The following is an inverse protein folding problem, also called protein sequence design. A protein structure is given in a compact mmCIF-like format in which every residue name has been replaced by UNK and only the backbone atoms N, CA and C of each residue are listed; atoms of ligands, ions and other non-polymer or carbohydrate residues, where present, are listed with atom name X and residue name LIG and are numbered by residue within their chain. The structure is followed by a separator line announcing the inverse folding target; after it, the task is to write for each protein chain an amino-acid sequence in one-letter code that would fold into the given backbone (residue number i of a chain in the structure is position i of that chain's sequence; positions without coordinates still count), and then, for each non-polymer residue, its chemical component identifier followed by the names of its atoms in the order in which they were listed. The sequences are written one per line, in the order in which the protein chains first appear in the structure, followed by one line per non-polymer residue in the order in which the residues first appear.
data_IF_432943828389
#
_entry.id   IF_432943828389
#
_cell.length_a   1.000
_cell.length_b   1.000
_cell.length_c   1.000
_cell.angle_alpha   90.00
_cell.angle_beta   90.00
_cell.angle_gamma   90.00
#
_symmetry.space_group_name_H-M   'P 1'
#
loop_
_entity.id
_entity.type
_entity.pdbx_description
1 polymer ?
#
# COMPACT_ATOMS: atom_id res chain seq x y z
N UNK A 1 14.28 -18.62 -13.23
CA UNK A 1 15.03 -17.07 -13.67
C UNK A 1 14.86 -15.75 -12.26
N UNK A 2 15.89 -15.71 -12.20
CA UNK A 2 15.95 -14.59 -10.86
C UNK A 2 15.72 -13.19 -11.33
N UNK A 3 14.39 -12.73 -11.47
CA UNK A 3 13.83 -11.44 -12.11
C UNK A 3 13.81 -10.63 -10.38
N UNK A 4 14.00 -9.03 -10.33
CA UNK A 4 14.47 -8.38 -9.59
C UNK A 4 13.35 -8.56 -8.71
N UNK A 5 12.05 -8.63 -8.91
CA UNK A 5 11.03 -8.50 -7.69
C UNK A 5 11.33 -9.76 -7.15
N UNK A 6 11.64 -11.01 -7.60
CA UNK A 6 11.88 -12.32 -6.34
C UNK A 6 13.30 -12.21 -5.69
N UNK A 7 14.08 -11.65 -6.29
CA UNK A 7 15.51 -11.49 -6.08
C UNK A 7 15.52 -9.90 -4.52
N UNK A 8 14.58 -9.38 -5.05
CA UNK A 8 14.16 -8.35 -3.47
C UNK A 8 12.92 -9.04 -2.54
N UNK A 9 12.10 -10.11 -2.97
CA UNK A 9 11.17 -10.66 -1.86
C UNK A 9 12.38 -11.90 -1.18
N UNK A 10 13.65 -12.55 -1.63
CA UNK A 10 14.48 -13.08 -0.58
C UNK A 10 14.78 -12.59 -0.03
N UNK A 11 15.96 -11.54 -0.35
CA UNK A 11 16.55 -10.88 0.39
C UNK A 11 15.28 -10.09 1.71
N UNK A 12 14.47 -9.58 1.47
CA UNK A 12 13.30 -9.77 2.52
C UNK A 12 13.42 -10.86 3.29
N UNK A 13 12.99 -11.82 2.57
CA UNK A 13 13.18 -13.53 3.36
C UNK A 13 14.41 -13.87 4.44
N UNK A 14 15.08 -13.61 4.09
CA UNK A 14 16.44 -13.64 4.77
C UNK A 14 16.96 -12.93 5.82
N UNK A 15 16.35 -11.20 5.47
CA UNK A 15 16.31 -10.56 7.07
C UNK A 15 15.40 -10.74 7.54
N UNK A 16 14.49 -10.86 7.41
CA UNK A 16 13.51 -11.07 8.18
C UNK A 16 13.45 -12.45 8.82
N UNK A 17 13.72 -13.50 8.72
CA UNK A 17 14.63 -14.08 9.69
C UNK A 17 15.34 -14.20 10.26
N UNK A 18 16.64 -13.51 9.66
CA UNK A 18 17.62 -12.99 11.09
C UNK A 18 17.09 -12.10 11.88
N UNK A 19 16.40 -11.06 11.59
CA UNK A 19 15.48 -10.19 12.85
C UNK A 19 14.65 -10.92 13.64
N UNK A 20 14.09 -11.73 13.21
CA UNK A 20 12.80 -12.52 13.67
C UNK A 20 13.51 -13.60 14.92
N UNK A 21 14.76 -14.27 14.93
CA UNK A 21 15.51 -15.07 15.30
C UNK A 21 15.67 -13.85 16.49
N UNK A 22 16.58 -12.36 16.33
CA UNK A 22 16.83 -11.83 17.47
C UNK A 22 15.72 -11.02 18.49
N UNK A 23 14.26 -10.88 17.76
CA UNK A 23 13.53 -10.91 18.19
C UNK A 23 12.72 -11.99 19.51
N UNK A 24 12.90 -13.24 18.94
CA UNK A 24 12.69 -14.39 20.51
C UNK A 24 13.94 -14.28 20.81
N UNK A 25 15.18 -13.34 21.08
CA UNK A 25 16.32 -13.50 22.18
C UNK A 25 15.68 -12.01 22.82
N UNK A 26 15.05 -11.24 22.45
CA UNK A 26 14.29 -10.25 23.21
C UNK A 26 13.42 -10.32 23.97
N UNK A 27 12.05 -11.24 23.32
CA UNK A 27 10.95 -12.09 24.01
C UNK A 27 11.38 -12.48 25.83
N UNK A 28 12.60 -12.97 25.62
CA UNK A 28 12.89 -13.79 26.73
C UNK A 28 13.46 -12.04 27.48
N UNK A 29 13.24 -12.68 28.62
CA UNK A 29 13.20 -11.05 30.25
C UNK A 29 14.30 -11.39 30.41
N UNK A 30 15.48 -12.50 30.84
CA UNK A 30 16.50 -12.80 31.05
C UNK A 30 17.65 -12.56 29.82
N UNK A 31 17.15 -12.19 29.03
CA UNK A 31 18.22 -11.81 27.98
C UNK A 31 18.00 -9.85 27.93
N UNK A 32 16.75 -9.98 27.40
CA UNK A 32 16.57 -8.75 27.68
C UNK A 32 16.81 -7.74 28.75
N UNK A 33 17.06 -8.37 29.85
CA UNK A 33 17.65 -7.20 31.17
C UNK A 33 19.00 -6.63 30.90
N UNK A 34 19.75 -7.18 29.73
CA UNK A 34 21.21 -6.53 29.44
C UNK A 34 20.95 -6.28 28.20
N UNK A 35 20.02 -6.33 27.48
CA UNK A 35 19.83 -6.13 25.80
C UNK A 35 19.02 -4.67 25.75
N UNK A 36 18.35 -4.69 26.23
CA UNK A 36 17.35 -3.30 26.50
C UNK A 36 17.88 -1.92 26.90
N UNK A 37 17.17 -1.19 25.96
CA UNK A 37 17.96 0.26 25.66
C UNK A 37 19.11 0.05 24.66
N UNK A 38 20.40 -1.25 24.67
CA UNK A 38 21.08 -1.07 24.02
C UNK A 38 21.03 -0.69 21.96
N UNK A 39 21.95 -0.98 21.70
CA UNK A 39 22.00 -1.22 20.26
C UNK A 39 21.34 -2.36 19.66
N UNK A 40 21.36 -3.74 20.63
CA UNK A 40 20.55 -4.85 20.08
C UNK A 40 19.63 -4.68 19.93
N UNK A 41 18.71 -3.95 20.46
CA UNK A 41 17.16 -3.95 20.12
C UNK A 41 16.99 -2.61 18.93
N UNK A 42 18.32 -1.81 18.35
CA UNK A 42 18.27 -0.81 17.57
C UNK A 42 18.02 -1.63 16.36
N UNK A 43 19.20 -2.54 16.25
CA UNK A 43 19.43 -3.46 15.19
C UNK A 43 18.10 -4.48 14.82
N UNK A 44 17.55 -4.76 16.10
CA UNK A 44 16.69 -6.03 15.80
C UNK A 44 15.77 -5.21 15.12
N UNK A 45 15.24 -3.97 15.56
CA UNK A 45 14.05 -3.31 14.96
C UNK A 45 14.36 -2.91 13.32
N UNK A 46 15.77 -2.12 12.95
CA UNK A 46 16.28 -2.38 11.72
C UNK A 46 15.58 -3.70 10.77
N UNK A 47 16.46 -5.06 11.56
CA UNK A 47 15.98 -6.27 10.51
C UNK A 47 14.35 -6.34 10.77
N UNK A 48 13.73 -6.17 11.30
CA UNK A 48 12.26 -6.34 11.31
C UNK A 48 11.51 -5.96 10.60
N UNK A 49 11.88 -4.23 10.57
CA UNK A 49 10.92 -2.95 10.36
C UNK A 49 11.62 -2.67 9.10
N UNK A 50 13.03 -2.10 9.51
CA UNK A 50 13.35 -1.67 8.19
C UNK A 50 13.92 -2.12 7.06
N UNK A 51 14.29 -3.49 6.92
CA UNK A 51 14.71 -4.40 6.30
C UNK A 51 14.05 -4.79 5.55
N UNK A 52 12.24 -5.24 6.20
CA UNK A 52 11.16 -5.75 5.67
C UNK A 52 10.82 -4.90 4.94
N UNK A 53 10.44 -3.66 5.06
CA UNK A 53 10.02 -2.64 4.69
C UNK A 53 10.27 -2.24 3.48
N UNK A 54 11.85 -2.01 3.40
CA UNK A 54 12.38 -1.45 2.45
C UNK A 54 12.92 -2.75 1.32
N UNK A 55 12.85 -3.74 1.74
CA UNK A 55 12.99 -4.78 0.64
C UNK A 55 11.79 -5.15 -0.09
N UNK A 56 10.72 -5.49 0.58
CA UNK A 56 9.13 -5.62 0.44
C UNK A 56 8.90 -4.43 -0.66
N UNK A 57 9.58 -3.11 -0.30
CA UNK A 57 8.74 -1.98 -1.46
C UNK A 57 9.87 -2.16 -2.14
N UNK A 58 10.82 -2.43 -2.81
CA UNK A 58 11.02 -2.28 -3.84
C UNK A 58 11.10 -3.66 -4.25
N UNK A 59 10.86 -4.51 -4.09
CA UNK A 59 10.28 -5.67 -4.53
C UNK A 59 8.80 -5.44 -5.46
N UNK A 60 8.26 -4.61 -4.46
CA UNK A 60 6.74 -4.39 -4.96
C UNK A 60 6.67 -3.28 -6.34
N UNK A 61 7.93 -2.24 -6.48
CA UNK A 61 8.42 -1.05 -6.96
C UNK A 61 8.12 -1.86 -8.51
N UNK A 62 9.39 -2.83 -8.48
CA UNK A 62 9.58 -4.04 -9.60
C UNK A 62 8.54 -4.51 -10.22
N UNK A 63 7.54 -5.24 -9.67
CA UNK A 63 6.58 -5.92 -10.08
C UNK A 63 5.88 -4.87 -10.49
N UNK A 64 5.26 -4.07 -9.81
CA UNK A 64 4.17 -3.06 -10.50
C UNK A 64 4.23 -2.16 -11.52
N UNK A 65 5.33 -2.34 -11.46
CA UNK A 65 6.08 -0.77 -12.18
C UNK A 65 5.62 -0.84 -13.42
N UNK A 66 5.58 -2.06 -14.11
CA UNK A 66 5.35 -2.20 -15.71
C UNK A 66 3.51 -2.36 -15.74
N UNK A 67 3.07 -2.34 -14.50
CA UNK A 67 1.37 -2.58 -14.08
C UNK A 67 1.00 -0.56 -14.45
N UNK A 68 1.95 0.05 -13.96
CA UNK A 68 1.31 1.57 -13.69
C UNK A 68 1.68 2.11 -14.86
N UNK A 69 2.84 1.93 -15.54
CA UNK A 69 3.90 2.51 -16.55
C UNK A 69 3.48 1.90 -17.82
N UNK A 70 3.07 0.89 -17.99
CA UNK A 70 3.42 0.04 -19.19
C UNK A 70 4.83 -0.38 -19.53
N UNK A 71 5.89 0.31 -19.03
CA UNK A 71 7.56 -0.04 -19.24
C UNK A 71 7.98 -0.94 -18.21
N UNK A 72 9.19 -1.32 -18.73
CA UNK A 72 10.07 -2.40 -18.35
C UNK A 72 10.76 -1.57 -17.03
N UNK A 73 11.62 -1.76 -15.97
CA UNK A 73 12.29 -1.61 -15.56
C UNK A 73 14.09 -2.47 -15.82
N UNK A 74 15.08 -1.83 -15.73
CA UNK A 74 16.20 -2.48 -16.40
C UNK A 74 16.59 -3.57 -15.58
N UNK A 75 17.24 -4.99 -15.95
CA UNK A 75 17.09 -5.97 -14.57
C UNK A 75 18.86 -5.88 -14.05
N UNK A 76 19.78 -5.28 -15.11
CA UNK A 76 21.22 -5.26 -14.08
C UNK A 76 21.30 -4.21 -13.46
N UNK A 77 20.46 -2.79 -13.44
CA UNK A 77 20.08 -1.91 -12.32
C UNK A 77 19.82 -2.13 -10.95
N UNK A 78 18.68 -3.10 -11.49
CA UNK A 78 17.90 -3.54 -10.57
C UNK A 78 18.65 -4.71 -9.54
N UNK A 79 19.27 -5.50 -9.81
CA UNK A 79 20.47 -6.32 -9.65
C UNK A 79 21.70 -5.54 -8.96
N UNK A 80 22.35 -4.76 -9.59
CA UNK A 80 23.19 -3.75 -8.88
C UNK A 80 22.57 -3.11 -7.69
N UNK A 81 21.49 -2.41 -7.49
CA UNK A 81 20.54 -1.50 -6.67
C UNK A 81 20.55 -2.72 -5.31
N UNK A 82 19.95 -4.05 -5.62
CA UNK A 82 19.87 -5.08 -4.71
C UNK A 82 21.41 -5.34 -3.90
N UNK A 83 22.22 -6.09 -4.90
CA UNK A 83 23.92 -6.02 -4.36
C UNK A 83 24.19 -4.89 -3.10
N UNK A 84 23.87 -4.03 -3.70
CA UNK A 84 24.31 -3.03 -3.03
C UNK A 84 24.02 -2.43 -1.71
N UNK A 85 22.12 -2.43 -1.73
CA UNK A 85 21.18 -2.43 -0.84
C UNK A 85 21.23 -3.46 0.47
N UNK A 86 21.48 -4.97 -0.27
CA UNK A 86 21.72 -5.97 0.79
C UNK A 86 22.94 -6.08 1.55
N UNK A 87 23.94 -5.83 0.87
CA UNK A 87 25.64 -5.90 1.54
C UNK A 87 25.56 -4.70 2.32
N UNK A 88 24.74 -3.44 2.30
CA UNK A 88 25.13 -2.03 3.21
C UNK A 88 24.07 -2.33 4.34
N UNK A 89 23.02 -2.79 4.10
CA UNK A 89 22.23 -2.83 4.57
C UNK A 89 22.84 -3.62 5.93
N UNK A 90 23.25 -5.35 5.54
CA UNK A 90 23.99 -6.01 6.92
C UNK A 90 25.00 -5.47 7.41
N UNK A 91 25.84 -4.85 6.30
CA UNK A 91 27.10 -4.09 7.05
C UNK A 91 26.68 -3.11 8.38
N UNK A 92 25.78 -2.40 7.86
CA UNK A 92 25.20 -1.29 8.69
C UNK A 92 24.74 -1.71 9.89
N UNK A 93 23.71 -2.71 10.19
CA UNK A 93 22.97 -3.19 11.06
C UNK A 93 23.62 -4.67 12.23
N UNK A 94 24.19 -5.41 10.98
CA UNK A 94 24.88 -6.44 11.80
C UNK A 94 25.84 -6.18 12.98
N UNK A 95 26.39 -5.50 12.53
CA UNK A 95 27.59 -5.12 13.77
C UNK A 95 26.91 -4.73 14.53
N UNK A 96 25.47 -3.88 14.51
CA UNK A 96 25.08 -3.42 15.67
C UNK A 96 24.14 -4.28 16.77
N UNK A 97 24.35 -5.12 16.54
CA UNK A 97 23.82 -6.71 17.73
C UNK A 97 25.20 -7.34 18.37
N UNK A 98 26.60 -6.90 17.60
CA UNK A 98 27.61 -6.91 18.54
C UNK A 98 27.75 -6.06 19.67
N UNK A 99 27.71 -4.09 18.78
CA UNK A 99 27.54 -3.17 19.86
C UNK A 99 26.98 -3.43 20.75
N UNK A 100 25.79 -3.63 20.59
CA UNK A 100 24.34 -3.48 21.85
C UNK A 100 24.50 -4.98 22.86
N UNK A 101 25.47 -6.37 22.47
CA UNK A 101 25.89 -7.29 22.87
C UNK A 101 27.02 -6.57 24.13
N UNK A 102 27.95 -5.71 23.39
CA UNK A 102 29.25 -5.36 24.09
C UNK A 102 28.86 -3.84 24.81
N UNK A 103 27.51 -3.62 25.24
CA UNK A 103 27.24 -2.94 25.86
C UNK A 103 26.85 -0.87 25.36
N UNK A 104 27.24 -0.77 24.20
CA UNK A 104 26.42 -0.08 23.46
C UNK A 104 24.98 0.77 23.95
N UNK A 105 24.75 1.58 24.28
CA UNK A 105 23.76 2.37 24.71
C UNK A 105 23.11 2.69 23.51
N UNK A 106 21.62 2.91 23.24
CA UNK A 106 20.94 3.65 22.19
C UNK A 106 21.02 4.97 22.45
N UNK A 107 21.10 6.26 21.43
CA UNK A 107 20.95 7.73 21.93
C UNK A 107 22.15 8.10 22.96
N UNK A 108 23.05 7.50 22.05
CA UNK A 108 24.65 8.03 22.75
C UNK A 108 25.16 9.36 21.68
N UNK A 109 25.77 10.42 21.88
CA UNK A 109 25.63 11.04 21.14
C UNK A 109 27.66 10.88 20.57
N UNK A 110 28.11 10.80 21.75
CA UNK A 110 29.35 10.58 22.02
C UNK A 110 29.87 9.44 22.68
N UNK A 111 30.95 8.72 22.51
CA UNK A 111 31.09 7.40 23.16
C UNK A 111 33.17 7.82 23.69
N UNK A 112 33.30 7.26 24.62
CA UNK A 112 35.08 7.14 25.28
C UNK A 112 35.79 6.43 24.19
N UNK A 113 37.16 6.64 23.47
CA UNK A 113 38.10 5.51 23.14
C UNK A 113 38.50 4.17 23.99
N UNK A 114 38.19 5.03 24.92
CA UNK A 114 38.26 3.39 26.00
C UNK A 114 37.11 1.94 25.74
N UNK A 115 36.16 2.87 25.54
CA UNK A 115 34.86 1.67 25.26
C UNK A 115 34.84 0.41 23.99
N UNK A 116 35.92 1.08 22.82
CA UNK A 116 36.30 0.17 22.15
C UNK A 116 35.06 -0.19 21.01
N UNK A 117 34.45 0.35 20.61
CA UNK A 117 33.32 0.56 19.89
C UNK A 117 33.41 1.43 18.68
N UNK A 118 34.57 2.08 18.27
CA UNK A 118 34.80 2.74 17.52
C UNK A 118 34.59 2.04 16.11
N UNK A 119 35.46 1.28 16.12
CA UNK A 119 35.27 0.34 14.71
C UNK A 119 34.38 -0.36 14.02
N UNK A 120 33.40 -0.67 15.20
CA UNK A 120 32.29 -1.06 14.51
C UNK A 120 31.11 -0.10 13.94
N UNK A 121 31.34 1.09 14.62
CA UNK A 121 30.97 1.94 14.28
C UNK A 121 30.80 2.64 12.87
N UNK A 122 32.66 2.58 12.52
CA UNK A 122 32.91 2.49 11.60
C UNK A 122 32.36 2.01 10.19
N UNK A 123 32.60 0.30 10.47
CA UNK A 123 31.62 -0.30 9.64
C UNK A 123 30.38 -0.14 9.85
N UNK A 124 29.68 0.02 10.62
CA UNK A 124 28.11 0.58 10.15
C UNK A 124 28.32 1.75 9.87
N UNK A 125 28.68 2.93 9.57
CA UNK A 125 28.98 4.15 8.93
C UNK A 125 29.28 3.94 7.89
N UNK A 126 30.20 2.95 7.05
CA UNK A 126 30.52 2.72 5.94
C UNK A 126 29.74 1.54 5.16
N UNK A 127 28.54 1.05 5.67
CA UNK A 127 27.67 0.12 5.33
C UNK A 127 26.25 1.10 5.07
N UNK A 128 25.95 1.90 5.79
CA UNK A 128 25.17 3.18 5.42
C UNK A 128 25.44 4.02 4.66
N UNK A 129 26.68 4.29 3.67
CA UNK A 129 27.23 5.09 2.77
C UNK A 129 26.98 4.15 1.38
N UNK A 130 27.17 2.75 1.75
CA UNK A 130 27.11 1.80 0.77
C UNK A 130 24.87 1.84 0.44
N UNK A 131 24.75 1.42 1.62
CA UNK A 131 23.26 1.82 1.61
C UNK A 131 22.61 2.38 0.59
N UNK A 132 22.85 3.98 0.95
CA UNK A 132 22.47 5.00 0.24
C UNK A 132 23.23 5.71 -0.93
N UNK A 133 24.22 5.16 -1.99
CA UNK A 133 24.72 4.71 -2.79
C UNK A 133 23.77 4.00 -3.66
N UNK A 134 23.43 2.46 -2.76
CA UNK A 134 22.36 1.75 -3.88
C UNK A 134 20.91 2.82 -3.82
N UNK A 135 20.87 3.49 -4.17
CA UNK A 135 19.41 4.76 -4.43
C UNK A 135 20.08 5.13 -5.53
N UNK A 136 21.54 5.46 -6.33
CA UNK A 136 21.92 5.85 -7.38
C UNK A 136 21.36 4.92 -8.68
N UNK A 137 21.68 3.78 -8.50
CA UNK A 137 21.14 2.49 -10.14
C UNK A 137 20.07 3.16 -9.71
N UNK A 138 19.02 2.66 -8.97
CA UNK A 138 17.42 2.60 -8.77
C UNK A 138 16.66 3.91 -9.60
N UNK A 139 17.61 5.15 -9.51
CA UNK A 139 17.28 6.19 -9.82
C UNK A 139 17.65 6.43 -11.09
N UNK A 140 18.52 5.95 -11.88
CA UNK A 140 19.23 5.93 -12.88
C UNK A 140 18.32 4.79 -13.65
N UNK A 141 17.59 3.62 -12.91
CA UNK A 141 16.59 2.82 -13.54
C UNK A 141 15.37 3.37 -13.80
N UNK A 142 14.65 4.14 -13.06
CA UNK A 142 13.60 4.94 -13.52
C UNK A 142 13.62 5.80 -14.26
N UNK A 143 14.54 6.84 -14.35
CA UNK A 143 14.97 7.55 -15.17
C UNK A 143 14.73 7.06 -16.94
N UNK A 144 15.43 6.25 -16.87
CA UNK A 144 15.51 5.04 -18.04
C UNK A 144 14.29 4.92 -18.62
N UNK A 145 13.69 3.56 -17.66
CA UNK A 145 12.68 3.19 -17.60
C UNK A 145 11.12 4.05 -17.95
N UNK A 146 11.13 5.31 -17.42
CA UNK A 146 10.37 6.24 -17.83
C UNK A 146 10.62 6.60 -19.33
N UNK A 147 11.48 7.25 -19.81
CA UNK A 147 12.05 7.35 -21.24
C UNK A 147 11.73 6.36 -22.17
N UNK A 148 11.99 5.09 -21.77
CA UNK A 148 11.47 3.78 -23.10
C UNK A 148 10.18 3.68 -23.50
N UNK A 149 10.23 2.73 -24.24
CA UNK A 149 8.75 1.86 -25.02
C UNK A 149 7.82 1.52 -23.72
N UNK A 150 6.30 1.53 -23.87
CA UNK A 150 5.43 1.11 -23.28
C UNK A 150 4.76 -0.17 -23.82
N UNK A 151 6.33 -1.27 -23.80
CA UNK A 151 6.23 -3.06 -23.99
C UNK A 151 5.49 -4.12 -23.27
N UNK A 152 5.56 -3.52 -22.08
CA UNK A 152 5.43 -4.46 -21.04
C UNK A 152 4.46 -5.30 -21.18
N UNK A 153 3.23 -5.11 -21.99
CA UNK A 153 2.32 -6.32 -22.01
C UNK A 153 0.97 -6.43 -21.00
N UNK A 154 0.32 -6.98 -21.36
CA UNK A 154 -0.90 -7.39 -19.83
C UNK A 154 -0.14 -7.65 -18.39
N UNK A 155 0.71 -9.09 -18.69
CA UNK A 155 1.05 -9.67 -17.99
C UNK A 155 2.38 -10.28 -18.32
N UNK A 156 3.14 -9.18 -17.79
CA UNK A 156 4.98 -9.36 -18.20
C UNK A 156 5.45 -10.32 -17.25
N UNK A 157 5.27 -11.07 -16.36
CA UNK A 157 5.32 -12.14 -15.64
C UNK A 157 5.22 -13.03 -14.47
N UNK A 158 3.81 -13.93 -16.15
CA UNK A 158 3.01 -14.53 -16.28
C UNK A 158 2.51 -15.51 -14.79
N UNK A 159 1.89 -13.78 -13.81
CA UNK A 159 1.42 -14.10 -12.90
C UNK A 159 0.00 -14.73 -12.45
N UNK A 160 -0.69 -14.52 -11.23
CA UNK A 160 -1.63 -15.15 -10.70
C UNK A 160 -2.78 -14.13 -10.77
N UNK A 161 -2.89 -13.39 -9.72
CA UNK A 161 -3.84 -12.04 -9.79
C UNK A 161 -4.72 -11.53 -10.36
N UNK A 162 -5.70 -11.41 -10.16
CA UNK A 162 -6.90 -10.61 -11.27
C UNK A 162 -6.37 -9.31 -12.24
N UNK A 163 -5.31 -8.47 -11.12
CA UNK A 163 -4.73 -7.16 -11.40
C UNK A 163 -4.34 -7.44 -12.93
N UNK A 164 -3.24 -8.91 -13.22
CA UNK A 164 -2.63 -8.98 -14.18
C UNK A 164 -3.88 -9.23 -15.68
N UNK A 165 -4.95 -9.41 -15.87
CA UNK A 165 -5.75 -9.63 -16.44
C UNK A 165 -6.08 -8.58 -17.39
N UNK A 166 -5.74 -7.53 -16.46
CA UNK A 166 -6.25 -5.81 -17.84
C UNK A 166 -5.13 -5.70 -18.56
N UNK A 167 -5.23 -4.60 -19.33
CA UNK A 167 -4.04 -3.84 -20.25
C UNK A 167 -3.14 -3.28 -19.02
N UNK A 168 -1.93 -2.77 -19.76
CA UNK A 168 -0.69 -2.42 -18.67
C UNK A 168 -0.25 -0.77 -19.51
N UNK A 169 -0.27 0.42 -19.03
CA UNK A 169 -1.43 0.89 -18.15
C UNK A 169 -3.07 0.40 -18.04
N UNK A 170 -3.89 0.27 -16.70
CA UNK A 170 -5.14 -0.43 -17.19
C UNK A 170 -6.22 0.95 -17.41
N UNK A 171 -6.85 0.20 -17.92
CA UNK A 171 -7.95 1.55 -18.41
C UNK A 171 -8.47 2.37 -17.29
N UNK A 172 -9.27 3.01 -17.88
CA UNK A 172 -9.53 4.19 -16.23
C UNK A 172 -10.95 3.30 -15.34
N UNK A 173 -11.39 2.90 -16.18
CA UNK A 173 -12.65 1.83 -15.50
C UNK A 173 -12.03 0.48 -15.18
N UNK A 174 -10.72 -0.01 -15.04
CA UNK A 174 -9.71 -0.89 -14.45
C UNK A 174 -9.94 -2.38 -15.59
N UNK A 175 -11.05 -2.74 -16.22
CA UNK A 175 -11.17 -3.62 -16.43
C UNK A 175 -12.64 -3.87 -18.19
N UNK A 176 -11.89 -3.56 -19.31
CA UNK A 176 -12.97 -3.89 -20.67
C UNK A 176 -13.95 -5.05 -20.10
N UNK A 177 -13.26 -6.15 -19.41
CA UNK A 177 -14.20 -7.69 -19.04
C UNK A 177 -13.14 -8.23 -18.09
N UNK A 178 -14.17 -9.08 -16.90
CA UNK A 178 -13.25 -9.68 -16.31
C UNK A 178 -13.20 -11.20 -16.30
N UNK A 179 -12.31 -11.70 -16.13
CA UNK A 179 -12.13 -13.20 -16.52
C UNK A 179 -12.98 -14.11 -14.97
N UNK A 180 -13.29 -15.10 -15.50
CA UNK A 180 -14.22 -15.93 -14.47
C UNK A 180 -13.49 -16.72 -13.57
N UNK A 181 -13.92 -15.90 -12.04
CA UNK A 181 -13.07 -15.86 -10.79
C UNK A 181 -13.72 -17.17 -9.80
N UNK A 182 -12.91 -18.60 -10.29
CA UNK A 182 -13.15 -19.89 -9.82
C UNK A 182 -12.17 -20.64 -8.93
N UNK A 183 -10.75 -19.46 -8.50
CA UNK A 183 -9.85 -19.93 -7.40
C UNK A 183 -9.51 -18.32 -6.95
N UNK A 184 -8.00 -18.63 -6.39
CA UNK A 184 -7.38 -17.61 -6.18
C UNK A 184 -6.19 -16.99 -7.02
N UNK A 185 -6.13 -17.48 -8.20
CA UNK A 185 -5.38 -17.27 -9.18
C UNK A 185 -6.07 -17.11 -10.46
N UNK A 186 -6.92 -16.30 -10.96
CA UNK A 186 -7.65 -16.10 -11.39
C UNK A 186 -7.22 -16.08 -13.01
N UNK A 187 -5.95 -14.96 -13.55
CA UNK A 187 -5.05 -14.92 -14.30
C UNK A 187 -4.28 -16.63 -15.09
N UNK A 188 -3.91 -17.03 -14.00
CA UNK A 188 -3.24 -18.19 -14.13
C UNK A 188 -4.40 -19.41 -14.55
N UNK A 189 -5.58 -19.25 -14.00
CA UNK A 189 -7.09 -20.71 -15.06
C UNK A 189 -7.30 -19.69 -16.33
N UNK A 190 -7.04 -18.91 -16.53
CA UNK A 190 -7.63 -18.01 -17.90
C UNK A 190 -6.38 -18.73 -18.88
N UNK A 191 -5.23 -18.78 -18.42
CA UNK A 191 -4.18 -19.15 -19.15
C UNK A 191 -4.23 -20.44 -19.51
N UNK A 192 -4.84 -20.98 -18.18
CA UNK A 192 -4.32 -22.73 -18.64
C UNK A 192 -5.94 -23.32 -18.57
N UNK A 193 -6.90 -22.28 -19.19
CA UNK A 193 -8.27 -22.47 -19.47
C UNK A 193 -8.61 -23.94 -20.40
N UNK A 194 -8.07 -24.44 -21.18
CA UNK A 194 -8.11 -25.40 -22.42
C UNK A 194 -7.20 -26.71 -20.72
N UNK A 195 -6.58 -26.50 -20.15
CA UNK A 195 -6.05 -28.00 -19.46
C UNK A 195 -6.93 -28.35 -18.25
N UNK A 196 -7.96 -29.04 -18.05
CA UNK A 196 -8.90 -29.15 -16.85
C UNK A 196 -8.31 -29.98 -15.70
N UNK A 197 -7.18 -30.63 -15.76
CA UNK A 197 -6.40 -31.01 -14.77
C UNK A 197 -5.40 -29.53 -14.30
N UNK A 198 -5.49 -28.43 -14.60
CA UNK A 198 -4.63 -27.28 -14.36
C UNK A 198 -5.14 -26.18 -13.49
N UNK A 199 -6.46 -25.93 -14.47
CA UNK A 199 -7.07 -24.89 -14.32
C UNK A 199 -8.44 -24.98 -13.28
N UNK A 200 -8.53 -24.23 -12.27
CA UNK A 200 -10.26 -24.60 -11.67
C UNK A 200 -11.40 -24.48 -12.42
N UNK A 201 -12.05 -26.05 -11.70
CA UNK A 201 -13.25 -26.28 -12.11
C UNK A 201 -14.41 -25.42 -12.78
N UNK A 202 -14.82 -25.46 -13.99
CA UNK A 202 -16.09 -24.64 -14.62
C UNK A 202 -15.26 -23.25 -15.48
N UNK A 203 -14.30 -23.11 -15.50
CA UNK A 203 -13.36 -22.02 -16.32
C UNK A 203 -13.60 -21.62 -17.66
N UNK A 204 -13.58 -23.01 -18.77
CA UNK A 204 -13.81 -23.49 -19.68
C UNK A 204 -14.96 -23.47 -20.28
N UNK A 205 -16.08 -23.96 -18.77
CA UNK A 205 -17.80 -23.32 -19.46
C UNK A 205 -18.09 -22.52 -18.70
N UNK A 206 -17.62 -21.26 -18.67
CA UNK A 206 -17.85 -20.08 -17.91
C UNK A 206 -17.49 -19.00 -19.12
N UNK A 207 -16.16 -19.62 -19.73
CA UNK A 207 -15.66 -18.69 -20.63
C UNK A 207 -16.33 -19.02 -22.42
N UNK A 208 -16.82 -20.23 -21.87
CA UNK A 208 -17.81 -20.33 -23.36
C UNK A 208 -19.48 -19.97 -23.09
N UNK A 209 -19.93 -19.89 -22.10
CA UNK A 209 -20.93 -18.99 -22.08
C UNK A 209 -20.39 -17.30 -22.43
N UNK A 210 -20.15 -16.49 -21.58
CA UNK A 210 -19.45 -15.86 -22.21
C UNK A 210 -19.49 -15.17 -23.82
N UNK A 211 -18.63 -16.55 -24.85
CA UNK A 211 -18.37 -16.20 -25.76
C UNK A 211 -19.62 -16.47 -26.50
N UNK A 212 -20.69 -17.15 -26.09
CA UNK A 212 -22.35 -17.69 -26.66
C UNK A 212 -22.48 -16.48 -26.73
N UNK A 213 -22.55 -15.66 -25.35
CA UNK A 213 -23.38 -14.23 -24.70
C UNK A 213 -22.79 -12.88 -25.86
N UNK A 214 -21.96 -12.96 -26.54
CA UNK A 214 -20.99 -12.16 -26.76
C UNK A 214 -21.06 -12.23 -28.67
N UNK A 215 -21.15 -13.56 -28.87
CA UNK A 215 -21.45 -13.79 -30.45
C UNK A 215 -22.98 -13.37 -31.07
N UNK A 216 -24.12 -13.45 -29.70
CA UNK A 216 -25.12 -13.19 -30.19
C UNK A 216 -25.73 -11.61 -30.25
N UNK A 217 -24.58 -10.89 -29.71
CA UNK A 217 -24.80 -9.44 -29.57
C UNK A 217 -24.20 -8.81 -31.22
N UNK A 218 -23.67 -9.21 -31.92
CA UNK A 218 -23.60 -8.90 -33.38
C UNK A 218 -24.37 -8.73 -34.32
N UNK A 219 -25.78 -9.74 -34.36
CA UNK A 219 -26.58 -10.03 -35.03
C UNK A 219 -28.01 -9.13 -35.12
N UNK A 220 -28.08 -7.98 -34.64
CA UNK A 220 -29.31 -7.64 -34.79
C UNK A 220 -28.90 -6.09 -33.91
N UNK A 221 -29.46 -4.87 -34.92
CA UNK A 221 -30.13 -3.60 -34.10
C UNK A 221 -31.55 -3.72 -33.72
N UNK A 222 -31.58 -4.30 -31.92
CA UNK A 222 -32.78 -4.04 -31.50
C UNK A 222 -32.51 -2.30 -30.99
N UNK A 223 -33.86 -1.93 -31.68
CA UNK A 223 -34.53 -0.99 -30.87
C UNK A 223 -34.78 -1.27 -29.50
N UNK A 224 -34.55 -0.37 -28.22
CA UNK A 224 -34.85 -0.54 -27.02
C UNK A 224 -36.87 -0.72 -27.58
N UNK A 225 -37.49 -2.22 -27.27
CA UNK A 225 -38.95 -2.26 -27.04
C UNK A 225 -39.40 -1.74 -26.10
N UNK A 226 -39.86 -0.93 -25.62
CA UNK A 226 -41.10 -1.23 -23.95
C UNK A 226 -40.39 -2.24 -23.29
N UNK A 227 -39.54 -2.27 -22.10
CA UNK A 227 -39.61 -3.40 -20.74
C UNK A 227 -41.23 -3.36 -21.15
N UNK A 228 -41.96 -4.07 -21.45
CA UNK A 228 -43.05 -5.27 -20.82
C UNK A 228 -42.83 -6.09 -19.20
N UNK A 229 -43.34 -4.92 -18.65
CA UNK A 229 -43.35 -4.88 -16.80
C UNK A 229 -44.40 -6.56 -16.54
N UNK A 230 -43.77 -7.31 -17.21
CA UNK A 230 -44.07 -8.55 -16.25
C UNK A 230 -43.08 -9.11 -15.00
N UNK A 231 -43.04 -8.06 -14.38
CA UNK A 231 -42.76 -8.52 -12.74
C UNK A 231 -43.91 -8.58 -11.27
N UNK A 232 -44.92 -8.81 -12.06
CA UNK A 232 -46.49 -8.88 -11.06
C UNK A 232 -46.11 -10.59 -10.37
N UNK A 233 -45.08 -11.31 -10.05
CA UNK A 233 -44.87 -12.12 -9.77
C UNK A 233 -44.22 -12.45 -8.40
N UNK A 234 -43.32 -11.46 -7.75
CA UNK A 234 -42.77 -11.19 -7.14
C UNK A 234 -42.89 -10.59 -6.32
N UNK A 235 -44.16 -9.82 -6.08
CA UNK A 235 -44.64 -8.18 -5.23
C UNK A 235 -44.77 -8.57 -4.12
N UNK A 236 -44.86 -10.12 -3.29
CA UNK A 236 -44.83 -10.35 -2.60
C UNK A 236 -44.15 -10.50 -1.20
N UNK A 237 -43.22 -9.29 -0.51
CA UNK A 237 -42.23 -10.15 0.45
C UNK A 237 -40.94 -9.33 0.82
N UNK A 238 -40.67 -8.23 -0.21
CA UNK A 238 -39.08 -7.17 0.35
C UNK A 238 -39.38 -6.18 0.09
N UNK A 239 -40.75 -5.41 0.36
CA UNK A 239 -40.51 -3.77 1.15
C UNK A 239 -40.59 -4.42 2.89
N UNK A 240 -39.17 -4.29 3.40
CA UNK A 240 -38.91 -3.99 4.69
C UNK A 240 -37.50 -4.53 5.10
N UNK A 241 -36.19 -3.90 3.82
CA UNK A 241 -34.78 -3.93 4.59
C UNK A 241 -34.10 -2.94 4.52
N UNK A 242 -34.89 -1.58 4.06
CA UNK A 242 -34.00 -0.33 3.88
C UNK A 242 -34.27 0.32 5.13
N UNK A 243 -33.89 0.27 6.40
CA UNK A 243 -34.08 0.48 7.43
C UNK A 243 -32.51 0.94 7.42
N UNK A 244 -31.99 1.65 7.42
CA UNK A 244 -30.84 2.93 8.04
C UNK A 244 -29.75 2.20 8.63
N UNK A 245 -28.92 1.30 7.73
CA UNK A 245 -27.50 0.79 9.08
C UNK A 245 -26.71 2.09 8.18
N UNK A 246 -26.24 1.77 9.56
CA UNK A 246 -24.94 2.92 9.48
C UNK A 246 -23.77 2.24 8.70
N UNK A 247 -22.99 2.97 7.88
CA UNK A 247 -21.99 2.35 7.08
C UNK A 247 -20.84 1.59 7.68
N UNK A 248 -20.23 0.54 7.16
CA UNK A 248 -19.22 -0.01 8.38
C UNK A 248 -17.70 1.03 8.28
N UNK A 249 -18.05 1.63 7.50
CA UNK A 249 -16.87 2.82 8.00
C UNK A 249 -17.01 4.10 8.69
N UNK A 250 -18.54 4.34 8.91
CA UNK A 250 -18.73 5.15 9.68
C UNK A 250 -18.94 4.63 11.08
N UNK A 251 -19.81 3.33 11.23
CA UNK A 251 -19.25 2.59 12.76
C UNK A 251 -17.64 2.55 12.93
N UNK A 252 -16.83 1.79 11.70
CA UNK A 252 -15.32 1.63 12.18
C UNK A 252 -14.80 2.96 12.77
N UNK A 253 -15.01 3.88 12.26
CA UNK A 253 -14.08 5.00 12.20
C UNK A 253 -14.83 5.68 14.02
N UNK A 254 -15.84 5.61 14.02
CA UNK A 254 -16.52 6.06 15.64
C UNK A 254 -15.57 4.75 16.50
N UNK A 255 -16.16 3.70 16.04
CA UNK A 255 -15.29 2.44 16.94
C UNK A 255 -13.58 2.92 17.41
N UNK A 256 -12.92 3.42 16.51
CA UNK A 256 -11.69 3.78 16.60
C UNK A 256 -11.49 5.43 17.56
N UNK A 257 -12.52 6.10 17.13
CA UNK A 257 -12.04 6.81 18.22
C UNK A 257 -12.72 6.60 19.72
N UNK A 258 -13.95 5.82 19.80
CA UNK A 258 -14.39 5.44 21.57
C UNK A 258 -13.03 4.63 22.17
N UNK A 259 -12.27 3.55 21.20
CA UNK A 259 -11.51 3.02 21.52
C UNK A 259 -10.22 4.17 21.84
N UNK A 260 -9.92 4.91 21.04
CA UNK A 260 -8.53 5.75 21.38
C UNK A 260 -9.08 6.85 22.79
N UNK A 261 -10.49 6.98 22.78
CA UNK A 261 -10.65 7.99 23.68
C UNK A 261 -10.86 6.66 25.42
N UNK A 262 -10.96 6.07 25.39
CA UNK A 262 -10.90 4.44 25.95
C UNK A 262 -9.70 4.35 26.61
N UNK A 263 -8.60 4.03 26.03
CA UNK A 263 -7.26 4.03 26.18
C UNK A 263 -6.69 4.83 26.56
N UNK A 264 -6.75 6.20 26.46
CA UNK A 264 -6.36 7.34 26.69
C UNK A 264 -6.65 7.60 28.11
N UNK A 265 -7.90 7.56 28.21
CA UNK A 265 -8.56 8.21 29.58
C UNK A 265 -7.58 6.70 30.44
N UNK A 266 -7.32 5.60 30.35
CA UNK A 266 -6.94 4.44 31.37
C UNK A 266 -5.04 4.72 31.31
N UNK A 267 -4.58 5.65 30.31
CA UNK A 267 -3.48 5.89 29.82
C UNK A 267 -3.26 7.26 30.82
N UNK A 268 -4.04 8.35 30.77
CA UNK A 268 -3.84 9.39 31.76
C UNK A 268 -4.22 8.73 33.21
N UNK A 269 -4.65 7.95 33.55
CA UNK A 269 -4.93 7.13 34.81
C UNK A 269 -3.61 6.47 35.72
N UNK A 270 -2.96 6.06 34.43
CA UNK A 270 -1.53 5.22 34.76
C UNK A 270 -0.69 5.89 35.00
N UNK A 271 -0.11 6.34 33.61
CA UNK A 271 1.28 6.96 33.12
C UNK A 271 0.93 8.58 33.50
N UNK A 272 0.57 9.11 32.84
CA UNK A 272 0.30 10.73 32.29
C UNK A 272 1.64 11.37 32.01
N UNK A 273 2.20 10.91 31.05
CA UNK A 273 3.14 11.53 30.63
C UNK A 273 2.36 12.58 29.19
N UNK A 274 2.48 13.85 28.96
CA UNK A 274 1.99 14.94 28.22
C UNK A 274 2.39 13.91 26.88
N UNK A 275 3.07 13.74 26.09
CA UNK A 275 3.47 13.40 24.71
C UNK A 275 2.40 12.31 24.28
N UNK A 276 1.90 11.06 25.33
CA UNK A 276 0.80 9.53 24.61
C UNK A 276 -0.14 10.68 25.21
N UNK A 277 -0.74 11.60 26.07
CA UNK A 277 -1.86 11.95 26.29
C UNK A 277 -2.18 12.74 24.93
N UNK A 278 -1.40 13.56 24.97
CA UNK A 278 -1.16 14.35 23.38
C UNK A 278 -1.61 13.39 21.99
N UNK A 279 -1.00 12.27 21.79
CA UNK A 279 -1.18 11.48 20.59
C UNK A 279 -2.76 10.47 20.97
N UNK A 280 -3.19 10.79 22.15
CA UNK A 280 -4.31 9.84 22.41
C UNK A 280 -5.13 10.79 21.92
N UNK A 281 -5.13 12.02 22.26
CA UNK A 281 -6.62 12.54 21.95
C UNK A 281 -6.29 13.34 20.85
N UNK A 282 -5.39 13.32 20.02
CA UNK A 282 -5.29 13.35 18.45
C UNK A 282 -5.66 12.65 17.60
N UNK A 283 -4.96 11.00 18.12
CA UNK A 283 -5.61 9.87 17.29
C UNK A 283 -7.50 9.72 17.68
N UNK A 284 -8.00 10.14 18.51
CA UNK A 284 -9.76 10.22 19.45
C UNK A 284 -10.42 11.36 18.13
N UNK A 285 -9.61 12.60 18.40
CA UNK A 285 -9.59 14.05 17.75
C UNK A 285 -9.97 13.20 16.40
N UNK A 286 -8.96 12.65 15.33
CA UNK A 286 -9.14 12.27 14.07
C UNK A 286 -9.61 11.71 13.53
N UNK A 287 -10.28 10.52 14.42
CA UNK A 287 -11.30 9.23 14.23
C UNK A 287 -12.72 9.89 14.25
N UNK A 288 -12.47 10.72 14.83
CA UNK A 288 -14.41 11.33 15.06
C UNK A 288 -14.48 12.04 14.31
N UNK A 289 -13.32 13.12 13.61
CA UNK A 289 -13.65 14.28 12.70
C UNK A 289 -13.78 13.31 11.70
N UNK A 290 -13.42 11.78 11.12
CA UNK A 290 -13.29 11.33 9.71
C UNK A 290 -15.37 10.48 9.96
N UNK A 291 -15.32 10.03 11.28
CA UNK A 291 -16.72 9.64 11.32
C UNK A 291 -17.79 10.46 10.96
N UNK A 292 -17.44 11.69 11.83
CA UNK A 292 -19.01 12.89 11.84
C UNK A 292 -18.61 13.24 10.15
N UNK A 293 -17.12 13.76 9.64
CA UNK A 293 -17.93 13.79 7.94
C UNK A 293 -18.45 12.54 7.18
N UNK A 294 -17.77 11.01 7.57
CA UNK A 294 -18.71 10.08 6.96
C UNK A 294 -20.15 10.37 7.03
N UNK A 295 -20.95 10.74 8.22
CA UNK A 295 -22.24 10.80 9.16
C UNK A 295 -23.09 11.73 8.35
N UNK A 296 -22.34 13.12 8.37
CA UNK A 296 -22.58 14.77 7.56
C UNK A 296 -22.54 14.45 5.67
N UNK A 297 -21.87 13.48 5.10
CA UNK A 297 -21.28 13.73 3.83
C UNK A 297 -22.92 12.76 3.87
N UNK A 298 -23.33 11.49 4.44
CA UNK A 298 -24.35 10.93 4.06
C UNK A 298 -25.98 11.50 4.28
N UNK A 299 -25.69 12.04 5.62
CA UNK A 299 -26.94 13.06 6.03
C UNK A 299 -27.31 13.93 4.80
N UNK A 300 -26.20 14.66 4.00
CA UNK A 300 -26.17 15.36 2.97
C UNK A 300 -26.37 14.63 1.04
N UNK A 301 -26.28 13.06 1.11
CA UNK A 301 -26.50 12.28 0.16
C UNK A 301 -27.51 10.82 0.44
N UNK A 302 -28.45 11.30 0.45
CA UNK A 302 -29.32 9.85 1.24
C UNK A 302 -29.25 8.70 0.13
N UNK A 303 -29.08 8.74 -1.30
CA UNK A 303 -28.76 7.93 -1.91
C UNK A 303 -27.86 6.62 -1.70
N UNK A 304 -27.83 5.22 -1.52
CA UNK A 304 -26.98 4.46 -1.39
C UNK A 304 -25.85 4.54 -2.58
N UNK A 305 -24.67 4.40 -2.53
CA UNK A 305 -23.63 4.78 -3.40
C UNK A 305 -23.68 3.50 -4.07
N UNK A 306 -23.41 3.02 -5.53
CA UNK A 306 -23.74 1.85 -6.25
C UNK A 306 -22.75 0.44 -5.36
N UNK A 307 -21.70 0.63 -4.66
CA UNK A 307 -21.36 -0.12 -3.60
C UNK A 307 -22.01 -0.35 -2.40
N UNK A 308 -22.73 -0.04 -2.37
CA UNK A 308 -23.53 -0.38 -1.13
C UNK A 308 -24.48 -1.06 -1.28
N UNK A 309 -25.37 -1.28 -2.68
CA UNK A 309 -26.36 -1.55 -3.39
C UNK A 309 -26.08 -3.06 -4.40
N UNK A 310 -26.53 -4.29 -3.47
CA UNK A 310 -26.69 -5.63 -3.54
C UNK A 310 -26.87 -5.93 -5.02
N UNK A 311 -27.39 -4.87 -5.88
CA UNK A 311 -27.52 -5.19 -7.07
C UNK A 311 -26.96 -3.98 -7.92
N UNK A 312 -26.00 -3.48 -7.21
CA UNK A 312 -25.11 -2.53 -8.40
C UNK A 312 -23.99 -3.70 -9.03
N UNK A 313 -23.81 -3.22 -10.34
CA UNK A 313 -22.59 -3.76 -11.57
C UNK A 313 -21.71 -2.72 -11.58
N UNK A 314 -20.75 -3.16 -11.82
CA UNK A 314 -19.15 -2.82 -11.85
C UNK A 314 -19.23 -1.45 -12.52
N UNK A 315 -19.96 -1.21 -13.35
CA UNK A 315 -20.29 -0.16 -14.28
C UNK A 315 -21.46 1.39 -13.18
N UNK A 316 -21.93 0.98 -12.19
CA UNK A 316 -22.70 1.68 -11.71
C UNK A 316 -21.78 3.03 -10.74
N UNK A 317 -20.24 2.19 -10.56
CA UNK A 317 -19.07 2.62 -10.00
C UNK A 317 -18.85 3.98 -10.90
N UNK A 318 -19.11 4.00 -12.22
CA UNK A 318 -18.27 4.82 -13.07
C UNK A 318 -18.85 6.22 -13.08
N UNK A 319 -19.32 6.76 -12.01
CA UNK A 319 -19.69 7.98 -11.39
C UNK A 319 -18.89 8.91 -12.78
N UNK A 320 -19.80 10.11 -13.09
CA UNK A 320 -19.11 11.39 -13.89
C UNK A 320 -17.53 11.23 -13.26
N UNK A 321 -16.64 11.01 -14.12
CA UNK A 321 -15.55 10.95 -14.20
C UNK A 321 -14.89 12.60 -14.34
N UNK A 322 -14.51 13.23 -12.95
CA UNK A 322 -14.27 14.71 -12.47
C UNK A 322 -13.94 15.30 -11.72
N UNK A 323 -12.35 15.17 -11.00
CA UNK A 323 -11.67 15.63 -10.74
C UNK A 323 -10.49 16.20 -11.08
N UNK A 324 -10.03 14.63 -11.76
CA UNK A 324 -8.52 14.65 -11.87
C UNK A 324 -8.27 13.75 -13.37
N UNK A 325 -8.00 14.51 -14.27
CA UNK A 325 -7.15 13.59 -15.30
C UNK A 325 -6.60 12.13 -14.55
N UNK A 326 -7.01 11.02 -15.46
CA UNK A 326 -5.70 9.72 -14.90
C UNK A 326 -4.09 10.24 -14.55
N UNK A 327 -3.91 11.22 -15.98
CA UNK A 327 -2.12 11.65 -15.91
C UNK A 327 -2.03 12.60 -14.97
N UNK A 328 -2.82 12.98 -13.84
CA UNK A 328 -2.81 14.34 -13.37
C UNK A 328 -1.59 13.91 -11.94
N UNK A 329 -0.78 14.68 -11.61
CA UNK A 329 -0.10 14.22 -10.65
C UNK A 329 -0.72 14.78 -9.26
N UNK A 330 -1.40 15.83 -9.11
CA UNK A 330 -1.84 16.22 -8.50
C UNK A 330 -2.76 15.40 -6.89
N UNK A 331 -3.32 14.32 -6.73
CA UNK A 331 -3.68 13.91 -5.93
C UNK A 331 -2.51 13.03 -5.26
N UNK A 332 -1.49 12.64 -5.77
CA UNK A 332 -0.11 12.87 -5.16
C UNK A 332 0.89 14.01 -4.40
N UNK A 333 0.71 15.20 -5.12
CA UNK A 333 1.34 16.39 -4.31
C UNK A 333 0.33 16.78 -3.37
N UNK A 334 -1.03 16.23 -3.10
CA UNK A 334 -1.88 17.02 -2.22
C UNK A 334 -1.70 15.96 -1.06
N UNK A 335 -1.38 14.35 -1.38
CA UNK A 335 -1.00 13.38 -0.29
C UNK A 335 0.76 13.51 0.07
N UNK A 336 1.36 13.81 -0.65
CA UNK A 336 2.57 14.64 -0.37
C UNK A 336 2.48 16.04 0.77
N UNK A 337 2.10 16.83 0.41
CA UNK A 337 1.51 17.81 0.75
C UNK A 337 1.09 17.88 2.29
N UNK A 338 -0.17 16.89 2.68
CA UNK A 338 -0.78 16.59 3.97
C UNK A 338 0.26 15.59 4.62
N UNK A 339 0.88 14.87 4.52
CA UNK A 339 1.72 13.96 4.71
C UNK A 339 2.88 14.85 5.54
N UNK A 340 3.69 15.70 4.54
CA UNK A 340 4.50 16.71 4.99
C UNK A 340 3.77 17.74 6.39
N UNK A 341 2.85 18.01 5.88
CA UNK A 341 2.11 18.93 7.34
C UNK A 341 1.81 18.12 8.22
N UNK A 342 1.24 16.77 8.35
CA UNK A 342 1.71 15.94 9.77
C UNK A 342 2.87 15.52 9.75
N UNK A 343 3.90 15.17 9.44
CA UNK A 343 5.11 14.91 9.86
C UNK A 343 5.88 16.15 10.17
N UNK A 344 5.50 17.40 9.66
CA UNK A 344 6.01 18.61 10.25
C UNK A 344 5.48 19.11 11.54
N UNK A 345 4.51 18.72 12.30
CA UNK A 345 3.75 18.46 13.49
C UNK A 345 4.94 17.84 14.82
N UNK A 346 5.67 16.87 13.92
CA UNK A 346 6.51 15.65 14.64
C UNK A 346 8.21 16.74 14.93
N UNK A 347 8.40 17.04 13.11
CA UNK A 347 9.76 17.17 12.67
C UNK A 347 10.32 18.19 12.75
N UNK A 348 9.60 19.58 12.78
CA UNK A 348 9.31 20.94 12.69
C UNK A 348 8.74 21.95 11.71
N UNK A 349 8.41 22.96 12.39
CA UNK A 349 7.64 24.11 11.79
C UNK A 349 7.81 24.32 10.09
N UNK A 350 9.38 23.87 9.74
CA UNK A 350 9.48 23.96 8.18
C UNK A 350 8.76 23.41 7.21
N UNK A 351 8.77 22.16 8.10
CA UNK A 351 7.81 21.01 7.02
C UNK A 351 6.50 21.32 7.06
N UNK A 352 5.98 22.17 8.15
CA UNK A 352 4.24 22.48 8.18
C UNK A 352 4.33 23.46 7.16
N UNK A 353 5.27 24.20 7.19
CA UNK A 353 4.79 25.44 5.66
C UNK A 353 4.67 24.88 4.50
N UNK A 354 5.99 24.11 4.21
CA UNK A 354 6.09 23.43 2.78
C UNK A 354 4.53 23.03 2.44
N UNK A 355 4.21 21.99 3.61
CA UNK A 355 3.51 21.12 3.15
C UNK A 355 2.31 22.38 2.83
N UNK A 356 1.86 23.38 3.75
CA UNK A 356 0.38 23.56 3.82
C UNK A 356 0.33 24.89 2.15
N UNK A 357 1.98 25.35 1.67
CA UNK A 357 2.43 25.85 0.65
C UNK A 357 2.23 24.65 -0.70
N UNK A 358 2.68 23.97 -0.47
CA UNK A 358 1.99 22.40 -1.82
C UNK A 358 0.72 22.41 -1.56
N UNK A 359 -0.20 22.45 -0.65
CA UNK A 359 -1.61 22.44 -0.63
C UNK A 359 -2.24 23.02 -0.93
N UNK A 360 -2.01 24.57 -0.54
CA UNK A 360 -2.33 25.41 -0.94
C UNK A 360 -2.37 25.46 -2.80
N UNK A 361 -1.12 25.62 -3.03
CA UNK A 361 -0.43 25.49 -4.86
C UNK A 361 -1.99 24.57 -5.76
N UNK A 362 -2.32 23.60 -5.04
CA UNK A 362 -3.20 22.70 -5.70
C UNK A 362 -4.30 22.61 -5.84
N UNK A 363 -4.69 23.11 -4.02
CA UNK A 363 -5.74 24.44 -4.11
C UNK A 363 -6.35 25.21 -5.12
N UNK A 364 -5.37 26.58 -5.18
CA UNK A 364 -5.61 27.47 -5.87
C UNK A 364 -5.47 26.85 -7.17
N UNK A 365 -4.86 25.76 -8.12
CA UNK A 365 -4.53 25.42 -9.27
C UNK A 365 -6.34 24.70 -9.66
N UNK A 366 -6.71 24.13 -9.04
CA UNK A 366 -8.26 23.64 -8.91
C UNK A 366 -9.40 24.40 -8.80
N UNK A 367 -9.11 25.78 -8.01
CA UNK A 367 -10.25 26.59 -8.44
C UNK A 367 -9.97 27.64 -9.52
N UNK A 368 -8.91 27.47 -9.95
CA UNK A 368 -8.74 28.24 -11.18
C UNK A 368 -9.20 27.27 -12.87
N UNK A 369 -8.85 26.00 -12.55
CA UNK A 369 -9.62 25.68 -13.55
C UNK A 369 -10.81 24.85 -13.43
N UNK A 370 -11.43 25.19 -12.47
CA UNK A 370 -13.04 24.93 -11.97
C UNK A 370 -13.32 26.23 -12.96
N UNK A 371 -12.71 27.41 -13.33
CA UNK A 371 -13.40 28.71 -14.03
C UNK A 371 -13.04 28.53 -15.26
N UNK A 372 -12.80 28.12 -15.78
CA UNK A 372 -12.33 27.88 -16.94
C UNK A 372 -13.66 26.74 -18.13
#
# INVERSE_FOLDING_TARGET
HFEPPLVFAIGFIVTFVAGGLTGVMLASPTLDFNLSDTYFVVAHLHYVMGGTVVFAFFAAIYFWWPKVTGRMLGRRLAHVQFALLFIGFHMTFFVMHILGRDGMARRVADYSPTDQFETLNMISSIGMAIMTLSMIPFVVNVVRGLRGSRDAGADPWHANSLEWATSSPPPEHNFTWLPPIRSERPVFDLRWSGHDDVAAPGVAAALARRRDESGTAADEPSTPGPLDDDRDTAAHGKEKVVERSITVETTLWAGVAVYFAVIGAIYIAVKGDPAGISLLLLATGLGGLVAGWLWDFRRRHPEPRPQDRLDADAGDETGVVGIYPTASVRPLALAAGMSAIALGVALGSWMTISGLAIVASQVALLVRDADR
#
